data_IF_134874877601
#
_entry.id   IF_134874877601
#
_cell.length_a   1.000
_cell.length_b   1.000
_cell.length_c   1.000
_cell.angle_alpha   90.00
_cell.angle_beta   90.00
_cell.angle_gamma   90.00
#
_symmetry.space_group_name_H-M   'P 1'
#
loop_
_entity.id
_entity.type
_entity.pdbx_description
1 polymer ?
2 non-polymer ?
3 water ?
#
# COMPACT_ATOMS: atom_id res chain seq x y z
N UNK A 1 -10.03 -11.67 -22.14
CA UNK A 1 -10.93 -10.56 -21.75
C UNK A 1 -10.51 -9.86 -20.46
N UNK A 2 -11.21 -8.79 -20.14
CA UNK A 2 -11.11 -8.14 -18.85
C UNK A 2 -11.51 -9.12 -17.74
N UNK A 3 -10.70 -9.23 -16.69
CA UNK A 3 -11.01 -10.07 -15.55
C UNK A 3 -12.02 -9.38 -14.60
N UNK A 4 -11.98 -8.05 -14.53
CA UNK A 4 -12.92 -7.31 -13.73
C UNK A 4 -12.63 -5.83 -13.68
N UNK A 5 -13.29 -5.16 -12.76
CA UNK A 5 -13.24 -3.72 -12.64
C UNK A 5 -12.78 -3.30 -11.22
N UNK A 6 -11.88 -2.33 -11.18
CA UNK A 6 -11.30 -1.84 -9.95
C UNK A 6 -11.57 -0.37 -9.84
N UNK A 7 -12.23 0.01 -8.75
CA UNK A 7 -12.59 1.38 -8.55
C UNK A 7 -11.53 1.95 -7.60
N UNK A 8 -10.94 3.09 -7.93
CA UNK A 8 -9.88 3.67 -7.14
C UNK A 8 -9.78 5.13 -7.45
N UNK A 9 -8.76 5.79 -6.92
CA UNK A 9 -8.46 7.17 -7.28
C UNK A 9 -7.43 7.24 -8.38
N UNK A 10 -7.30 8.44 -8.99
CA UNK A 10 -6.22 8.62 -9.97
C UNK A 10 -4.81 8.42 -9.38
N UNK A 11 -3.96 7.75 -10.16
CA UNK A 11 -2.54 7.62 -9.86
C UNK A 11 -2.13 6.43 -9.03
N UNK A 12 -1.10 6.63 -8.20
CA UNK A 12 -0.50 5.58 -7.36
C UNK A 12 -0.99 5.57 -5.91
N UNK A 13 -2.22 5.11 -5.75
CA UNK A 13 -2.89 5.09 -4.47
C UNK A 13 -2.27 4.01 -3.51
N UNK A 14 -2.06 4.38 -2.23
CA UNK A 14 -1.45 3.51 -1.19
C UNK A 14 -2.06 2.10 -1.15
N UNK A 15 -3.36 1.95 -1.40
CA UNK A 15 -3.97 0.64 -1.19
C UNK A 15 -4.26 -0.09 -2.49
N UNK A 16 -3.75 0.44 -3.60
CA UNK A 16 -4.10 -0.12 -4.89
C UNK A 16 -2.93 -0.60 -5.74
N UNK A 17 -1.73 -0.08 -5.49
CA UNK A 17 -0.57 -0.40 -6.31
C UNK A 17 -0.39 -1.90 -6.42
N UNK A 18 -0.46 -2.57 -5.28
CA UNK A 18 -0.16 -3.98 -5.19
C UNK A 18 -1.18 -4.80 -5.87
N UNK A 19 -2.43 -4.32 -5.88
CA UNK A 19 -3.52 -4.99 -6.59
C UNK A 19 -3.30 -4.93 -8.12
N UNK A 20 -3.08 -3.74 -8.67
CA UNK A 20 -2.73 -3.63 -10.08
C UNK A 20 -1.54 -4.52 -10.37
N UNK A 21 -0.53 -4.48 -9.51
CA UNK A 21 0.71 -5.19 -9.85
C UNK A 21 0.52 -6.68 -9.96
N UNK A 22 -0.18 -7.33 -9.02
CA UNK A 22 -0.33 -8.77 -9.10
C UNK A 22 -1.29 -9.14 -10.27
N UNK A 23 -2.21 -8.25 -10.63
CA UNK A 23 -3.13 -8.53 -11.75
C UNK A 23 -2.40 -8.62 -13.08
N UNK A 24 -1.54 -7.64 -13.34
CA UNK A 24 -0.72 -7.62 -14.55
C UNK A 24 0.30 -8.77 -14.58
N UNK A 25 0.66 -9.30 -13.42
CA UNK A 25 1.67 -10.34 -13.36
C UNK A 25 1.02 -11.69 -13.61
N UNK A 26 -0.19 -11.85 -13.08
CA UNK A 26 -1.02 -13.01 -13.30
C UNK A 26 -1.79 -12.99 -14.61
N UNK A 27 -1.52 -11.97 -15.42
CA UNK A 27 -2.24 -11.80 -16.69
C UNK A 27 -3.74 -11.58 -16.62
N UNK A 28 -4.24 -10.96 -15.56
CA UNK A 28 -5.64 -10.56 -15.48
C UNK A 28 -5.82 -9.10 -15.83
N UNK A 29 -6.52 -8.82 -16.91
CA UNK A 29 -6.74 -7.45 -17.33
C UNK A 29 -7.86 -6.80 -16.49
N UNK A 30 -7.59 -5.59 -16.04
CA UNK A 30 -8.56 -4.83 -15.29
C UNK A 30 -9.00 -3.60 -16.03
N UNK A 31 -10.29 -3.29 -15.89
CA UNK A 31 -10.77 -1.98 -16.23
C UNK A 31 -10.59 -1.14 -14.96
N UNK A 32 -9.96 0.02 -15.08
CA UNK A 32 -9.75 0.90 -13.93
C UNK A 32 -10.65 2.12 -14.01
N UNK A 33 -11.48 2.30 -12.98
CA UNK A 33 -12.36 3.44 -12.85
C UNK A 33 -11.86 4.33 -11.76
N UNK A 34 -11.69 5.59 -12.10
CA UNK A 34 -11.03 6.53 -11.23
C UNK A 34 -11.98 7.60 -10.79
N UNK A 35 -13.27 7.33 -10.95
CA UNK A 35 -14.31 8.23 -10.51
C UNK A 35 -15.09 7.57 -9.41
N UNK A 36 -14.89 7.99 -8.17
CA UNK A 36 -15.62 7.34 -7.07
C UNK A 36 -17.06 7.73 -6.94
N UNK A 37 -17.82 6.84 -6.31
CA UNK A 37 -19.15 7.15 -5.81
C UNK A 37 -20.20 7.13 -6.95
N UNK A 38 -19.88 6.49 -8.07
CA UNK A 38 -20.86 6.16 -9.09
C UNK A 38 -21.75 5.02 -8.61
N UNK A 39 -22.95 4.91 -9.19
CA UNK A 39 -23.88 3.84 -8.83
C UNK A 39 -23.26 2.45 -8.86
N UNK A 40 -22.37 2.16 -9.80
CA UNK A 40 -21.76 0.85 -9.84
C UNK A 40 -20.72 0.68 -8.73
N UNK A 41 -20.05 1.75 -8.34
CA UNK A 41 -19.11 1.67 -7.22
C UNK A 41 -19.87 1.44 -5.91
N UNK A 42 -20.93 2.22 -5.68
CA UNK A 42 -21.65 2.12 -4.42
C UNK A 42 -22.42 0.84 -4.33
N UNK A 43 -22.58 0.18 -5.46
CA UNK A 43 -23.19 -1.13 -5.50
C UNK A 43 -22.28 -2.17 -4.84
N UNK A 44 -20.96 -1.92 -4.90
CA UNK A 44 -19.97 -2.77 -4.23
C UNK A 44 -19.75 -2.30 -2.80
N UNK A 45 -19.37 -1.02 -2.67
CA UNK A 45 -19.09 -0.39 -1.41
C UNK A 45 -20.13 0.70 -1.17
N UNK A 46 -21.08 0.35 -0.32
CA UNK A 46 -22.17 1.24 0.02
C UNK A 46 -21.63 2.50 0.65
N UNK A 47 -20.48 2.42 1.30
CA UNK A 47 -19.89 3.59 1.92
C UNK A 47 -19.05 4.44 0.95
N UNK A 48 -18.87 3.95 -0.25
CA UNK A 48 -18.08 4.66 -1.24
C UNK A 48 -16.58 4.64 -0.95
N UNK A 49 -16.07 3.48 -0.54
CA UNK A 49 -14.65 3.39 -0.18
C UNK A 49 -13.86 2.74 -1.30
N UNK A 50 -12.63 3.22 -1.43
CA UNK A 50 -11.65 2.77 -2.42
C UNK A 50 -10.57 1.96 -1.71
N UNK A 51 -10.10 0.86 -2.32
CA UNK A 51 -10.52 0.25 -3.57
C UNK A 51 -11.73 -0.64 -3.45
N UNK A 52 -12.43 -0.81 -4.56
CA UNK A 52 -13.53 -1.74 -4.63
C UNK A 52 -13.44 -2.43 -5.95
N UNK A 53 -13.97 -3.64 -5.99
CA UNK A 53 -13.74 -4.52 -7.13
C UNK A 53 -14.95 -5.35 -7.53
N UNK A 54 -15.14 -5.46 -8.84
CA UNK A 54 -16.18 -6.32 -9.35
C UNK A 54 -15.66 -7.10 -10.50
N UNK A 55 -15.74 -8.42 -10.38
CA UNK A 55 -15.32 -9.33 -11.42
C UNK A 55 -16.24 -9.24 -12.62
N UNK A 56 -15.75 -9.70 -13.76
CA UNK A 56 -16.59 -9.94 -14.92
C UNK A 56 -17.67 -10.96 -14.56
N UNK A 57 -17.26 -11.97 -13.80
CA UNK A 57 -18.15 -12.72 -12.92
C UNK A 57 -19.29 -11.87 -12.42
N UNK A 58 -18.90 -10.68 -11.96
CA UNK A 58 -19.64 -9.73 -11.12
C UNK A 58 -19.66 -10.14 -9.62
N UNK A 59 -18.73 -11.02 -9.27
CA UNK A 59 -18.27 -11.23 -7.89
C UNK A 59 -17.75 -9.93 -7.30
N UNK A 60 -18.33 -9.49 -6.18
CA UNK A 60 -18.05 -8.18 -5.61
C UNK A 60 -17.09 -8.29 -4.41
N UNK A 61 -16.17 -7.34 -4.29
CA UNK A 61 -15.21 -7.28 -3.17
C UNK A 61 -14.83 -5.86 -2.79
N UNK A 62 -14.73 -5.62 -1.49
CA UNK A 62 -14.05 -4.46 -0.95
C UNK A 62 -13.08 -4.94 0.15
N UNK A 63 -12.34 -3.99 0.72
CA UNK A 63 -11.15 -4.23 1.57
C UNK A 63 -9.93 -4.57 0.69
N UNK A 64 -8.92 -3.70 0.72
CA UNK A 64 -7.80 -3.86 -0.15
C UNK A 64 -7.13 -5.23 0.07
N UNK A 65 -6.97 -5.67 1.32
CA UNK A 65 -6.36 -6.98 1.57
C UNK A 65 -7.14 -8.09 0.86
N UNK A 66 -8.46 -8.01 0.88
CA UNK A 66 -9.22 -9.11 0.29
C UNK A 66 -9.06 -9.10 -1.21
N UNK A 67 -9.05 -7.91 -1.81
CA UNK A 67 -8.95 -7.80 -3.25
C UNK A 67 -7.57 -8.32 -3.68
N UNK A 68 -6.49 -7.94 -2.94
CA UNK A 68 -5.12 -8.31 -3.31
C UNK A 68 -4.96 -9.80 -3.24
N UNK A 69 -5.55 -10.37 -2.20
CA UNK A 69 -5.41 -11.79 -1.97
C UNK A 69 -6.19 -12.58 -3.04
N UNK A 70 -7.39 -12.14 -3.38
CA UNK A 70 -8.22 -12.81 -4.36
C UNK A 70 -7.54 -12.82 -5.72
N UNK A 71 -7.04 -11.67 -6.15
CA UNK A 71 -6.30 -11.62 -7.40
C UNK A 71 -5.11 -12.53 -7.40
N UNK A 72 -4.30 -12.45 -6.34
CA UNK A 72 -3.07 -13.20 -6.26
C UNK A 72 -3.36 -14.70 -6.31
N UNK A 73 -4.44 -15.12 -5.68
CA UNK A 73 -4.75 -16.55 -5.56
C UNK A 73 -5.18 -17.19 -6.89
N UNK A 74 -5.58 -16.35 -7.84
CA UNK A 74 -5.99 -16.82 -9.17
C UNK A 74 -4.92 -17.68 -9.83
N UNK A 75 -3.66 -17.42 -9.48
CA UNK A 75 -2.52 -18.16 -9.98
C UNK A 75 -2.12 -19.23 -8.99
N UNK A 76 -2.70 -20.41 -9.16
CA UNK A 76 -2.41 -21.54 -8.30
C UNK A 76 -0.90 -21.91 -8.25
N UNK A 77 -0.10 -21.37 -9.16
CA UNK A 77 1.35 -21.60 -9.11
C UNK A 77 2.09 -20.38 -8.56
N UNK A 78 1.38 -19.44 -7.95
CA UNK A 78 2.05 -18.22 -7.51
C UNK A 78 3.10 -18.50 -6.49
N UNK A 79 4.09 -17.65 -6.51
CA UNK A 79 5.23 -17.68 -5.60
C UNK A 79 5.04 -16.65 -4.47
N UNK A 80 4.05 -15.76 -4.63
CA UNK A 80 3.91 -14.59 -3.79
C UNK A 80 3.19 -14.77 -2.45
N UNK A 81 2.74 -15.99 -2.19
CA UNK A 81 1.98 -16.27 -0.98
C UNK A 81 2.68 -17.20 -0.05
N UNK A 82 4.00 -17.16 -0.07
CA UNK A 82 4.77 -17.98 0.86
C UNK A 82 4.83 -19.46 0.53
N UNK A 83 5.80 -20.09 1.19
CA UNK A 83 6.12 -21.52 1.06
C UNK A 83 5.16 -22.44 1.81
N UNK A 84 4.76 -22.03 3.02
CA UNK A 84 4.03 -22.88 3.97
C UNK A 84 3.11 -22.02 4.80
N UNK A 85 2.42 -22.62 5.77
CA UNK A 85 1.37 -21.92 6.51
C UNK A 85 1.92 -20.82 7.40
N UNK A 86 3.16 -21.00 7.83
CA UNK A 86 3.81 -20.01 8.67
C UNK A 86 4.06 -18.71 7.94
N UNK A 87 4.68 -18.83 6.79
CA UNK A 87 4.95 -17.70 5.94
C UNK A 87 3.66 -17.03 5.40
N UNK A 88 2.63 -17.82 5.14
CA UNK A 88 1.39 -17.22 4.71
C UNK A 88 0.84 -16.30 5.81
N UNK A 89 0.86 -16.79 7.02
CA UNK A 89 0.44 -16.00 8.15
C UNK A 89 1.28 -14.75 8.35
N UNK A 90 2.58 -14.83 8.08
CA UNK A 90 3.47 -13.65 8.17
C UNK A 90 3.10 -12.57 7.17
N UNK A 91 2.69 -13.00 5.99
CA UNK A 91 2.23 -12.10 4.96
C UNK A 91 0.93 -11.43 5.43
N UNK A 92 0.02 -12.20 6.03
CA UNK A 92 -1.20 -11.60 6.50
C UNK A 92 -0.85 -10.53 7.55
N UNK A 93 0.13 -10.88 8.41
CA UNK A 93 0.51 -10.03 9.51
C UNK A 93 0.99 -8.66 9.00
N UNK A 94 1.91 -8.71 8.05
CA UNK A 94 2.55 -7.48 7.64
C UNK A 94 1.55 -6.64 6.86
N UNK A 95 0.71 -7.28 6.04
CA UNK A 95 -0.34 -6.54 5.31
C UNK A 95 -1.28 -5.84 6.27
N UNK A 96 -1.73 -6.57 7.26
CA UNK A 96 -2.63 -6.01 8.27
C UNK A 96 -1.97 -4.92 9.13
N UNK A 97 -0.73 -5.16 9.57
CA UNK A 97 0.02 -4.16 10.30
C UNK A 97 0.22 -2.87 9.51
N UNK A 98 0.63 -2.99 8.23
CA UNK A 98 0.84 -1.79 7.43
C UNK A 98 -0.50 -1.07 7.21
N UNK A 99 -1.57 -1.81 7.01
CA UNK A 99 -2.86 -1.20 6.68
C UNK A 99 -3.46 -0.48 7.89
N UNK A 100 -3.20 -0.96 9.09
CA UNK A 100 -3.83 -0.39 10.29
C UNK A 100 -2.85 0.44 11.12
N UNK A 101 -1.69 -0.10 11.46
CA UNK A 101 -0.79 0.66 12.30
C UNK A 101 0.08 1.66 11.56
N UNK A 102 0.03 1.74 10.23
CA UNK A 102 0.83 2.76 9.53
C UNK A 102 -0.04 3.67 8.69
N UNK A 103 -0.76 3.12 7.71
CA UNK A 103 -1.59 3.94 6.83
C UNK A 103 -2.68 4.75 7.55
N UNK A 104 -3.40 4.11 8.46
CA UNK A 104 -4.39 4.78 9.24
C UNK A 104 -3.83 5.93 10.06
N UNK A 105 -2.73 5.72 10.77
CA UNK A 105 -2.16 6.80 11.58
C UNK A 105 -1.52 7.87 10.70
N UNK A 106 -0.86 7.45 9.63
CA UNK A 106 -0.21 8.42 8.78
C UNK A 106 -1.25 9.31 8.14
N UNK A 107 -2.43 8.75 7.88
CA UNK A 107 -3.54 9.52 7.34
C UNK A 107 -3.99 10.57 8.34
N UNK A 108 -4.12 10.19 9.61
CA UNK A 108 -4.37 11.19 10.66
C UNK A 108 -3.27 12.23 10.77
N UNK A 109 -2.05 11.88 10.43
CA UNK A 109 -0.98 12.88 10.40
C UNK A 109 -1.11 13.81 9.19
N UNK A 110 -1.56 13.27 8.06
CA UNK A 110 -1.54 13.97 6.78
C UNK A 110 -2.73 14.89 6.54
N UNK A 111 -3.94 14.39 6.78
CA UNK A 111 -5.15 15.10 6.36
C UNK A 111 -5.26 16.51 6.94
N UNK A 112 -5.01 16.67 8.25
CA UNK A 112 -5.02 18.02 8.83
C UNK A 112 -4.07 18.98 8.12
N UNK A 113 -2.98 18.46 7.56
CA UNK A 113 -1.99 19.31 6.91
C UNK A 113 -2.34 19.61 5.45
N UNK A 114 -3.43 19.05 4.97
CA UNK A 114 -3.87 19.30 3.61
C UNK A 114 -5.16 20.09 3.62
N UNK A 115 -5.74 20.25 4.82
CA UNK A 115 -6.96 21.01 5.01
C UNK A 115 -8.20 20.16 5.22
N UNK A 116 -8.14 18.90 4.79
CA UNK A 116 -9.31 18.03 4.73
C UNK A 116 -10.05 17.97 6.06
N UNK A 117 -9.43 17.30 7.04
CA UNK A 117 -10.02 17.15 8.36
C UNK A 117 -9.51 18.36 9.15
N UNK A 118 -10.25 18.79 10.20
CA UNK A 118 -9.78 19.96 10.98
C UNK A 118 -8.33 19.84 11.46
N UNK A 119 -7.71 20.99 11.74
CA UNK A 119 -6.28 21.03 12.05
C UNK A 119 -5.94 21.32 13.53
N UNK A 120 -4.85 20.72 13.98
CA UNK A 120 -4.33 20.95 15.31
C UNK A 120 -2.94 20.33 15.43
N UNK A 121 -1.90 21.15 15.65
CA UNK A 121 -0.54 20.65 15.60
C UNK A 121 -0.24 19.71 16.77
N UNK A 122 -0.88 19.92 17.90
CA UNK A 122 -0.61 19.01 19.00
C UNK A 122 -1.15 17.61 18.66
N UNK A 123 -2.25 17.56 17.92
CA UNK A 123 -2.84 16.28 17.52
C UNK A 123 -2.06 15.70 16.34
N UNK A 124 -1.65 16.56 15.41
CA UNK A 124 -0.89 16.13 14.24
C UNK A 124 0.45 15.56 14.69
N UNK A 125 1.00 16.09 15.78
CA UNK A 125 2.30 15.62 16.26
C UNK A 125 2.14 14.25 16.92
N UNK A 126 1.01 14.06 17.58
CA UNK A 126 0.73 12.78 18.19
C UNK A 126 0.75 11.63 17.16
N UNK A 127 0.10 11.86 16.03
CA UNK A 127 -0.01 10.85 15.00
C UNK A 127 1.29 10.62 14.25
N UNK A 128 2.05 11.68 14.02
CA UNK A 128 3.36 11.55 13.41
C UNK A 128 4.21 10.65 14.28
N UNK A 129 4.18 10.86 15.58
CA UNK A 129 4.95 10.02 16.46
C UNK A 129 4.47 8.56 16.44
N UNK A 130 3.16 8.33 16.56
CA UNK A 130 2.64 6.95 16.56
C UNK A 130 2.94 6.24 15.22
N UNK A 131 2.78 6.97 14.13
CA UNK A 131 3.14 6.45 12.83
C UNK A 131 4.59 6.01 12.89
N UNK A 132 5.47 6.87 13.40
CA UNK A 132 6.88 6.58 13.38
C UNK A 132 7.23 5.42 14.28
N UNK A 133 6.62 5.29 15.47
CA UNK A 133 7.00 4.13 16.28
C UNK A 133 6.52 2.83 15.64
N UNK A 134 5.57 2.88 14.71
CA UNK A 134 5.15 1.63 14.05
C UNK A 134 6.15 1.31 12.94
N UNK A 135 6.52 2.34 12.17
CA UNK A 135 7.60 2.19 11.20
C UNK A 135 8.90 1.72 11.89
N UNK A 136 9.17 2.18 13.10
CA UNK A 136 10.39 1.73 13.81
C UNK A 136 10.41 0.21 13.98
N UNK A 137 9.23 -0.40 14.13
CA UNK A 137 9.16 -1.84 14.24
C UNK A 137 9.68 -2.48 12.98
N UNK A 138 9.36 -1.85 11.87
CA UNK A 138 9.73 -2.41 10.59
C UNK A 138 11.24 -2.17 10.34
N UNK A 139 11.72 -0.95 10.60
CA UNK A 139 13.15 -0.65 10.56
C UNK A 139 14.00 -1.69 11.27
N UNK A 140 13.64 -1.98 12.50
CA UNK A 140 14.40 -2.94 13.26
C UNK A 140 14.23 -4.36 12.73
N UNK A 141 13.04 -4.70 12.26
CA UNK A 141 12.80 -6.04 11.76
C UNK A 141 13.66 -6.34 10.51
N UNK A 142 13.89 -5.32 9.69
CA UNK A 142 14.49 -5.51 8.39
C UNK A 142 16.03 -5.51 8.47
N UNK A 143 16.57 -5.20 9.65
CA UNK A 143 18.01 -5.29 9.90
C UNK A 143 18.45 -6.70 9.60
N UNK A 144 19.37 -6.85 8.67
CA UNK A 144 19.71 -8.19 8.20
C UNK A 144 18.52 -9.02 7.65
N UNK A 145 17.51 -8.37 7.05
CA UNK A 145 16.57 -9.09 6.21
C UNK A 145 16.38 -8.34 4.90
N UNK A 146 16.11 -9.11 3.86
CA UNK A 146 15.91 -8.54 2.57
C UNK A 146 14.42 -8.37 2.31
N UNK A 147 13.66 -9.42 2.56
CA UNK A 147 12.22 -9.43 2.31
C UNK A 147 11.44 -9.53 3.62
N UNK A 148 10.17 -9.09 3.64
CA UNK A 148 9.38 -9.14 4.88
C UNK A 148 9.18 -10.55 5.32
N UNK A 149 9.08 -11.43 4.35
CA UNK A 149 8.68 -12.82 4.60
C UNK A 149 9.50 -13.77 3.71
N UNK A 150 10.20 -14.71 4.33
CA UNK A 150 11.02 -15.67 3.60
C UNK A 150 12.11 -15.07 2.74
N UNK A 151 12.51 -15.82 1.74
CA UNK A 151 13.73 -15.49 0.99
C UNK A 151 13.45 -14.95 -0.40
N UNK A 152 12.19 -14.73 -0.74
CA UNK A 152 11.85 -14.13 -2.02
C UNK A 152 10.68 -13.15 -1.85
N UNK A 153 10.46 -12.34 -2.91
CA UNK A 153 9.40 -11.34 -2.96
C UNK A 153 8.08 -12.02 -2.68
N UNK A 154 7.22 -11.34 -1.92
CA UNK A 154 5.88 -11.82 -1.59
C UNK A 154 4.85 -10.69 -1.71
N UNK A 155 3.57 -11.02 -1.54
CA UNK A 155 2.47 -10.06 -1.64
C UNK A 155 2.63 -8.97 -0.57
N UNK A 156 3.09 -9.35 0.62
CA UNK A 156 3.43 -8.42 1.66
C UNK A 156 4.47 -7.38 1.25
N UNK A 157 5.51 -7.79 0.52
CA UNK A 157 6.44 -6.80 0.01
C UNK A 157 5.73 -5.77 -0.83
N UNK A 158 4.86 -6.23 -1.72
CA UNK A 158 4.29 -5.36 -2.73
C UNK A 158 3.20 -4.48 -2.09
N UNK A 159 2.39 -5.11 -1.23
CA UNK A 159 1.23 -4.47 -0.61
C UNK A 159 1.72 -3.43 0.37
N UNK A 160 2.70 -3.78 1.17
CA UNK A 160 3.15 -2.89 2.25
C UNK A 160 4.03 -1.75 1.72
N UNK A 161 4.79 -2.02 0.68
CA UNK A 161 5.57 -0.99 0.01
C UNK A 161 4.62 0.03 -0.54
N UNK A 162 3.59 -0.49 -1.23
CA UNK A 162 2.52 0.36 -1.74
C UNK A 162 1.86 1.20 -0.64
N UNK A 163 1.47 0.58 0.46
CA UNK A 163 1.01 1.35 1.62
C UNK A 163 1.98 2.48 2.06
N UNK A 164 3.22 2.12 2.40
CA UNK A 164 4.19 3.07 2.99
C UNK A 164 4.55 4.15 1.96
N UNK A 165 4.28 3.93 0.70
CA UNK A 165 4.63 4.92 -0.31
C UNK A 165 4.02 6.29 -0.01
N UNK A 166 2.92 6.30 0.75
CA UNK A 166 2.32 7.53 1.18
C UNK A 166 3.34 8.36 1.95
N UNK A 167 4.10 7.70 2.83
CA UNK A 167 5.12 8.37 3.61
C UNK A 167 6.21 8.95 2.73
N UNK A 168 6.57 8.25 1.66
CA UNK A 168 7.65 8.71 0.79
C UNK A 168 7.22 9.85 -0.13
N UNK A 169 5.91 10.01 -0.30
CA UNK A 169 5.42 11.08 -1.14
C UNK A 169 5.42 12.40 -0.36
N UNK A 170 5.30 12.35 0.97
CA UNK A 170 5.09 13.58 1.75
C UNK A 170 6.08 13.90 2.86
N UNK A 171 6.57 12.91 3.60
CA UNK A 171 7.33 13.16 4.83
C UNK A 171 8.76 12.67 4.81
N UNK A 172 9.05 11.68 3.97
CA UNK A 172 10.27 10.91 4.11
C UNK A 172 11.40 11.42 3.24
N UNK A 173 12.00 12.52 3.66
CA UNK A 173 13.12 13.14 2.97
C UNK A 173 14.44 12.42 3.24
N UNK A 174 15.50 12.88 2.57
CA UNK A 174 16.82 12.27 2.70
C UNK A 174 17.23 12.12 4.16
N UNK A 175 16.90 13.13 4.96
CA UNK A 175 17.15 13.08 6.39
C UNK A 175 16.50 11.85 7.01
N UNK A 176 15.18 11.76 6.89
CA UNK A 176 14.43 10.59 7.34
C UNK A 176 15.05 9.29 6.85
N UNK A 177 15.41 9.24 5.58
CA UNK A 177 16.00 8.02 5.02
C UNK A 177 17.35 7.68 5.68
N UNK A 178 18.07 8.69 6.12
CA UNK A 178 19.28 8.49 6.93
C UNK A 178 19.03 7.82 8.27
N UNK A 179 17.96 8.23 8.95
CA UNK A 179 17.60 7.58 10.21
C UNK A 179 16.83 6.26 10.00
N UNK A 180 16.32 6.05 8.80
CA UNK A 180 15.56 4.83 8.54
C UNK A 180 16.08 4.10 7.30
N UNK A 181 17.32 3.61 7.39
CA UNK A 181 18.03 3.11 6.21
C UNK A 181 17.53 1.78 5.73
N UNK A 182 17.13 0.90 6.65
CA UNK A 182 16.63 -0.42 6.27
C UNK A 182 15.26 -0.33 5.58
N UNK A 183 14.41 0.59 6.03
CA UNK A 183 13.09 0.67 5.47
C UNK A 183 13.27 1.33 4.15
N UNK A 184 14.20 2.28 4.10
CA UNK A 184 14.41 3.01 2.87
C UNK A 184 14.97 2.08 1.82
N UNK A 185 15.88 1.21 2.23
CA UNK A 185 16.55 0.34 1.28
C UNK A 185 15.57 -0.69 0.74
N UNK A 186 14.76 -1.25 1.65
CA UNK A 186 13.72 -2.24 1.29
C UNK A 186 12.64 -1.65 0.41
N UNK A 187 12.22 -0.45 0.74
CA UNK A 187 11.19 0.19 -0.03
C UNK A 187 11.71 0.45 -1.44
N UNK A 188 12.93 0.99 -1.51
CA UNK A 188 13.51 1.34 -2.80
C UNK A 188 13.68 0.05 -3.63
N UNK A 189 13.82 -1.09 -2.98
CA UNK A 189 14.07 -2.32 -3.70
C UNK A 189 12.77 -2.85 -4.29
N UNK A 190 11.71 -2.88 -3.48
CA UNK A 190 10.40 -3.26 -3.97
C UNK A 190 9.95 -2.39 -5.12
N UNK A 191 10.22 -1.10 -5.03
CA UNK A 191 9.77 -0.20 -6.06
C UNK A 191 10.50 -0.38 -7.35
N UNK A 192 11.60 -1.14 -7.34
CA UNK A 192 12.34 -1.41 -8.57
C UNK A 192 12.10 -2.83 -9.06
N UNK A 193 11.33 -3.61 -8.33
CA UNK A 193 10.91 -4.91 -8.88
C UNK A 193 10.05 -4.69 -10.11
N UNK A 194 10.30 -5.43 -11.19
CA UNK A 194 9.50 -5.15 -12.39
C UNK A 194 7.98 -5.25 -12.19
N UNK A 195 7.53 -6.22 -11.40
CA UNK A 195 6.10 -6.46 -11.22
C UNK A 195 5.43 -5.23 -10.66
N UNK A 196 6.16 -4.55 -9.78
CA UNK A 196 5.67 -3.35 -9.12
C UNK A 196 5.90 -2.08 -9.92
N UNK A 197 7.04 -1.97 -10.57
CA UNK A 197 7.37 -0.74 -11.29
C UNK A 197 6.51 -0.64 -12.56
N UNK A 198 6.09 -1.77 -13.08
CA UNK A 198 5.26 -1.81 -14.27
C UNK A 198 3.99 -1.01 -14.15
N UNK A 199 3.42 -0.92 -12.94
CA UNK A 199 2.11 -0.31 -12.77
C UNK A 199 2.15 0.97 -11.96
N UNK A 200 3.29 1.65 -11.92
CA UNK A 200 3.41 2.85 -11.11
C UNK A 200 4.14 3.91 -11.93
N UNK A 201 4.00 5.17 -11.54
CA UNK A 201 4.80 6.23 -12.12
C UNK A 201 6.28 6.03 -11.81
N UNK A 202 7.14 6.95 -12.27
CA UNK A 202 8.58 6.71 -12.18
C UNK A 202 9.05 6.99 -10.77
N UNK A 203 9.92 6.12 -10.29
CA UNK A 203 10.32 6.15 -8.90
C UNK A 203 11.01 7.47 -8.63
N UNK A 204 10.78 8.03 -7.45
CA UNK A 204 11.36 9.33 -7.12
C UNK A 204 11.23 9.63 -5.62
N UNK A 205 12.31 10.13 -5.02
CA UNK A 205 12.37 10.38 -3.60
C UNK A 205 12.49 11.87 -3.31
N UNK A 206 11.98 12.28 -2.17
CA UNK A 206 12.04 13.67 -1.76
C UNK A 206 13.45 14.01 -1.32
N UNK A 207 13.83 15.28 -1.43
CA UNK A 207 15.03 15.75 -0.75
C UNK A 207 14.59 16.32 0.61
N UNK A 208 13.85 17.42 0.56
CA UNK A 208 13.22 17.93 1.76
C UNK A 208 11.80 17.35 1.87
N UNK A 209 11.32 17.13 3.11
CA UNK A 209 9.92 16.73 3.22
C UNK A 209 9.03 17.78 2.60
N UNK A 210 8.00 17.37 1.87
CA UNK A 210 6.96 18.29 1.45
C UNK A 210 6.09 18.79 2.60
N UNK A 211 6.25 18.22 3.79
CA UNK A 211 5.42 18.66 4.91
C UNK A 211 6.06 18.57 6.27
N UNK A 212 5.78 19.62 7.02
CA UNK A 212 6.04 19.76 8.44
C UNK A 212 4.82 20.56 8.85
N UNK A 213 4.71 20.96 10.12
CA UNK A 213 3.65 21.90 10.51
C UNK A 213 4.23 23.28 10.83
N UNK A 214 3.45 24.36 10.61
CA UNK A 214 2.01 24.33 10.28
C UNK A 214 1.62 24.67 8.84
N UNK A 215 0.45 24.17 8.41
CA UNK A 215 -0.36 24.69 7.28
C UNK A 215 -1.75 25.13 7.73
X LIG B 1 -10.70 -0.81 5.41
X LIG B 1 -10.52 -0.32 4.08
X LIG B 1 -9.49 -1.19 3.36
X LIG B 1 -8.56 -1.75 3.98
X LIG B 1 -9.59 -1.40 2.13
X LIG B 1 -10.13 1.15 4.12
X LIG B 1 -10.47 1.80 2.80
X LIG B 1 -10.54 3.32 2.88
X LIG B 1 -10.81 3.85 3.92
X LIG B 1 -10.28 4.08 1.70
X LIG B 1 -10.31 5.49 1.67
X LIG B 1 -11.68 5.96 1.17
X LIG B 1 -12.15 5.49 0.18
X LIG B 1 -9.24 6.00 0.69
X LIG B 1 -7.56 5.53 1.10
X LIG B 1 -12.40 6.97 1.86
X LIG B 1 -13.66 7.41 1.39
X LIG B 1 -14.57 7.41 2.59
X LIG B 1 -14.14 6.95 3.66
X LIG B 1 -15.74 7.85 2.51
X LIG B 1 -11.59 -0.78 5.63
X LIG B 1 -10.40 -1.67 5.46
X LIG B 1 -11.37 -0.40 3.60
X LIG B 1 -10.62 1.59 4.85
X LIG B 1 -9.17 1.23 4.29
X LIG B 1 -11.34 1.46 2.50
X LIG B 1 -9.79 1.54 2.15
X LIG B 1 -10.08 3.63 0.92
X LIG B 1 -10.13 5.85 2.56
X LIG B 1 -9.29 6.97 0.67
X LIG B 1 -9.44 5.64 -0.19
X LIG B 1 -7.02 6.42 1.65
X LIG B 1 -12.05 7.34 2.61
X LIG B 1 -13.58 8.32 1.03
X LIG B 1 -14.01 6.80 0.71
#
# INVERSE_FOLDING_TARGET
>A
MVFGTLYTFPGDQCRTIAIKAVAKANGLDLDIRETPRTPDHLSISKLGKVPAFQGADSFKLFECMAIALYITSQNEQTTLLGKDKKEYAEIIKWMSFFNTEIVILMTQQLLPQLGVIPYDRDQVEFFANMTQRSVDVVEEYLQDRTFLVGDQLSLADLFCAGNISLGFQFFYGKAWRQQNPNVSRWYEMVCHQPIYAAVTDKFQLLDEPKLTNNPPEKKPETVPKNGAAVAIEATQAGHHHHHH
>B hetero
1 GSH N1 CA1 C1 O11 O12 CB1 CG1 CD1 OE1 N2 CA2 C2 O2 CB2 SG2 N3 CA3 C3 O31 O32 HN11 HN12 HA1 HB12 HB13 HG12 HG13 HN2 HA2 HB22 HB23 HSG HN3 HA31 HA32
#
